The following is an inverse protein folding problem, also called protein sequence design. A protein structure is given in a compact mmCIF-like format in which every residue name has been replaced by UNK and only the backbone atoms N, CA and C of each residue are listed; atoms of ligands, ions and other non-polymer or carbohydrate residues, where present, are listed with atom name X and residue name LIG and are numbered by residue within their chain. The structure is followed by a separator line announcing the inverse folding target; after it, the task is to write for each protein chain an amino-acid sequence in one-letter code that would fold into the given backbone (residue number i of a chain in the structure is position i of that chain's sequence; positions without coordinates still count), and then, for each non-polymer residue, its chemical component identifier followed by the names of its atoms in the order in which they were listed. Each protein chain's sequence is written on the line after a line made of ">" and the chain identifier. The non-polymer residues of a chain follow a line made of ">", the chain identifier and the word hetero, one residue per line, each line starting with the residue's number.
data_IF_338551981879
#
_entry.id   IF_338551981879
#
_cell.length_a   1.000
_cell.length_b   1.000
_cell.length_c   1.000
_cell.angle_alpha   90.00
_cell.angle_beta   90.00
_cell.angle_gamma   90.00
#
_symmetry.space_group_name_H-M   'P 1'
#
loop_
_entity.id
_entity.type
_entity.pdbx_description
1 polymer ?
#
# COMPACT_ATOMS: atom_id res chain seq x y z
N UNK A 1 -7.55 -18.36 -4.01
CA UNK A 1 -8.02 -19.26 -2.66
C UNK A 1 -6.40 -19.18 -2.26
N UNK A 2 -6.97 -18.95 -1.00
CA UNK A 2 -5.30 -18.98 -0.40
C UNK A 2 -4.32 -20.31 -0.66
N UNK A 3 -3.15 -20.35 0.07
CA UNK A 3 -2.50 -21.63 -0.36
C UNK A 3 -3.18 -22.26 1.20
N UNK A 4 -3.32 -23.52 0.99
CA UNK A 4 -3.41 -24.51 2.36
C UNK A 4 -2.43 -24.03 3.29
N UNK A 5 -1.43 -23.89 2.86
CA UNK A 5 -0.03 -23.70 3.86
C UNK A 5 -0.32 -22.20 4.90
N UNK A 6 -1.04 -21.55 4.39
CA UNK A 6 -1.43 -20.35 5.13
C UNK A 6 -3.11 -19.73 5.00
N UNK A 7 -3.70 -21.06 5.20
CA UNK A 7 -4.97 -20.85 5.46
C UNK A 7 -5.50 -21.49 7.12
N UNK A 8 -4.38 -21.64 7.33
CA UNK A 8 -4.41 -22.18 8.74
C UNK A 8 -4.64 -20.69 9.60
N UNK A 9 -3.07 -19.81 9.54
CA UNK A 9 -3.26 -18.45 9.66
C UNK A 9 -3.71 -17.49 9.61
N UNK A 10 -4.85 -17.33 8.49
CA UNK A 10 -6.12 -16.65 8.31
C UNK A 10 -7.05 -17.18 9.14
N UNK A 11 -7.24 -18.48 8.96
CA UNK A 11 -8.68 -18.84 9.44
C UNK A 11 -8.67 -18.32 10.93
N UNK A 12 -7.28 -18.64 11.85
CA UNK A 12 -6.78 -18.04 13.17
C UNK A 12 -7.17 -16.99 13.41
N UNK A 13 -6.56 -15.88 12.05
CA UNK A 13 -6.73 -14.93 12.53
C UNK A 13 -7.98 -14.20 12.36
N UNK A 14 -8.85 -14.94 11.45
CA UNK A 14 -10.18 -14.35 11.22
C UNK A 14 -11.37 -14.64 12.27
N UNK A 15 -10.84 -16.04 12.54
CA UNK A 15 -11.73 -16.80 14.03
C UNK A 15 -11.33 -15.47 15.11
N UNK A 16 -10.39 -15.28 15.45
CA UNK A 16 -9.84 -13.84 16.63
C UNK A 16 -10.75 -12.24 16.27
N UNK A 17 -10.82 -12.22 14.88
CA UNK A 17 -11.81 -10.81 15.17
C UNK A 17 -12.87 -11.01 14.19
N UNK A 18 -13.80 -12.41 14.42
CA UNK A 18 -15.06 -12.44 13.82
C UNK A 18 -16.14 -11.72 14.75
N UNK A 19 -15.75 -11.23 16.17
CA UNK A 19 -16.77 -10.47 16.31
C UNK A 19 -16.61 -9.28 16.84
N UNK A 20 -15.60 -8.83 16.02
CA UNK A 20 -14.78 -7.42 16.38
C UNK A 20 -14.97 -6.39 15.20
N UNK A 21 -14.73 -5.50 15.27
CA UNK A 21 -14.86 -4.24 13.93
C UNK A 21 -13.03 -4.24 13.39
N UNK A 22 -12.82 -4.48 12.54
CA UNK A 22 -11.82 -4.27 12.07
C UNK A 22 -10.88 -3.06 11.71
N UNK A 23 -10.42 -2.46 12.12
CA UNK A 23 -10.01 -0.99 12.38
C UNK A 23 -9.05 -0.72 11.00
N UNK A 24 -9.12 -0.20 9.75
CA UNK A 24 -8.11 0.14 8.96
C UNK A 24 -7.90 1.32 8.90
N UNK A 25 -6.78 1.33 9.16
CA UNK A 25 -5.18 2.70 8.53
C UNK A 25 -4.71 2.12 7.38
N UNK A 26 -5.05 3.38 6.78
CA UNK A 26 -4.84 3.37 5.03
C UNK A 26 -3.64 4.45 4.70
N UNK A 27 -2.27 3.99 4.13
CA UNK A 27 -1.62 4.61 4.19
C UNK A 27 -1.37 4.58 2.58
N UNK A 28 -1.32 5.96 1.79
CA UNK A 28 -1.12 5.58 0.52
C UNK A 28 0.23 6.79 -0.22
N UNK A 29 0.52 6.32 -1.05
CA UNK A 29 1.51 6.99 -2.32
C UNK A 29 0.94 7.38 -2.81
N UNK A 30 -0.52 7.32 -3.38
CA UNK A 30 -1.27 8.08 -4.22
C UNK A 30 -1.44 9.94 -4.12
N UNK A 31 -1.33 10.77 -5.31
CA UNK A 31 -1.43 11.82 -4.70
C UNK A 31 -2.90 12.63 -4.79
N UNK A 32 -3.69 11.71 -5.39
CA UNK A 32 -5.26 11.84 -5.67
C UNK A 32 -6.13 11.60 -4.34
N UNK A 33 -7.48 12.00 -3.68
CA UNK A 33 -8.35 11.61 -3.11
C UNK A 33 -9.19 10.04 -3.88
N UNK A 34 -8.69 9.46 -4.70
CA UNK A 34 -9.25 8.43 -5.27
C UNK A 34 -9.53 7.48 -3.77
N UNK A 35 -8.43 7.16 -2.77
CA UNK A 35 -9.36 6.23 -1.50
C UNK A 35 -9.84 6.74 -0.83
N UNK A 36 -10.18 7.65 -0.74
CA UNK A 36 -11.33 8.64 0.09
C UNK A 36 -12.52 8.22 0.00
N UNK A 37 -12.89 8.28 -1.56
CA UNK A 37 -13.80 7.78 -2.48
C UNK A 37 -14.16 6.38 -2.38
N UNK A 38 -13.21 5.86 -2.54
CA UNK A 38 -13.41 3.75 -1.99
C UNK A 38 -13.82 3.82 -0.41
N UNK A 39 -12.54 4.16 0.42
CA UNK A 39 -12.82 4.28 1.98
C UNK A 39 -14.84 5.10 2.27
N UNK A 40 -15.40 5.87 1.58
CA UNK A 40 -16.66 6.26 1.84
C UNK A 40 -17.68 5.50 1.78
N UNK A 41 -16.85 4.50 -0.02
CA UNK A 41 -17.85 3.54 -0.42
C UNK A 41 -18.35 2.73 0.02
N UNK A 42 -16.89 1.98 1.28
CA UNK A 42 -16.57 0.47 2.29
C UNK A 42 -17.87 1.17 3.03
N UNK A 43 -17.38 1.97 3.97
CA UNK A 43 -18.18 2.23 5.02
C UNK A 43 -20.20 2.55 4.74
N UNK A 44 -20.43 2.90 3.69
CA UNK A 44 -21.28 3.34 3.13
C UNK A 44 -22.20 1.33 2.89
N UNK A 45 -20.88 0.30 2.40
CA UNK A 45 -21.64 -0.58 1.96
C UNK A 45 -22.32 -1.86 2.84
N UNK A 46 -23.80 -1.89 2.98
CA UNK A 46 -24.30 -3.07 3.87
C UNK A 46 -23.68 -3.99 4.49
N UNK A 47 -23.01 -4.72 3.79
CA UNK A 47 -22.04 -5.59 4.04
C UNK A 47 -21.12 -5.77 4.82
N UNK A 48 -20.53 -4.42 4.78
CA UNK A 48 -19.34 -3.99 5.97
C UNK A 48 -19.15 -2.85 7.03
N UNK A 49 -20.74 -2.05 6.59
CA UNK A 49 -20.45 -0.66 7.89
C UNK A 49 -20.39 -0.94 9.21
N UNK A 50 -20.63 -2.13 9.33
CA UNK A 50 -20.77 -2.49 10.60
C UNK A 50 -19.41 -3.28 11.63
N UNK A 51 -18.57 -3.76 10.17
CA UNK A 51 -17.68 -4.90 10.24
C UNK A 51 -16.25 -4.03 10.18
N UNK A 52 -16.19 -3.01 9.47
CA UNK A 52 -14.91 -1.71 8.73
C UNK A 52 -15.09 -1.05 9.41
N UNK A 53 -13.95 0.04 9.99
CA UNK A 53 -14.09 1.37 10.06
C UNK A 53 -13.18 1.76 9.50
N UNK A 54 -12.69 2.76 8.70
CA UNK A 54 -11.31 3.31 8.27
C UNK A 54 -10.90 4.49 9.34
N UNK A 55 -10.26 4.32 9.94
CA UNK A 55 -9.49 5.27 10.96
C UNK A 55 -9.13 6.42 10.41
N UNK A 56 -8.26 6.08 9.73
CA UNK A 56 -7.25 7.35 9.15
C UNK A 56 -7.02 6.60 8.08
N UNK A 57 -6.27 7.86 6.97
CA UNK A 57 -6.09 8.25 5.49
C UNK A 57 -4.46 8.69 5.66
N UNK A 58 -3.43 8.42 5.38
CA UNK A 58 -2.36 9.56 5.49
C UNK A 58 -1.63 8.97 4.23
N UNK A 59 -2.03 10.36 3.50
CA UNK A 59 -0.91 10.38 2.33
C UNK A 59 0.25 10.93 2.30
N UNK A 60 1.32 9.37 2.18
CA UNK A 60 2.58 9.66 2.80
C UNK A 60 3.71 10.82 1.95
N UNK A 61 3.37 11.33 0.57
CA UNK A 61 3.79 12.07 -0.60
C UNK A 61 2.65 13.46 -0.89
N UNK A 62 1.96 13.68 0.20
CA UNK A 62 0.56 14.84 0.42
C UNK A 62 0.01 14.16 -0.73
N UNK A 63 -1.19 15.40 -0.94
CA UNK A 63 -2.01 15.44 -1.60
C UNK A 63 -2.22 16.51 -2.75
N UNK A 64 -2.16 16.53 -3.97
CA UNK A 64 -2.41 17.52 -5.19
C UNK A 64 -3.11 18.88 -5.14
N UNK A 65 -4.33 18.30 -3.97
CA UNK A 65 -4.64 20.09 -3.20
C UNK A 65 -4.01 20.30 -2.43
N UNK A 66 -3.33 19.51 -1.87
CA UNK A 66 -2.18 20.85 -0.29
C UNK A 66 -1.03 21.38 -1.30
N UNK A 67 -0.42 22.34 -0.45
CA UNK A 67 0.76 23.00 -0.95
C UNK A 67 1.94 21.82 -0.56
N UNK A 68 2.69 21.28 -1.49
CA UNK A 68 3.29 20.67 -0.86
C UNK A 68 3.92 19.01 -1.14
N UNK A 69 3.63 18.66 -2.54
CA UNK A 69 3.90 17.28 -2.77
C UNK A 69 5.25 16.95 -2.82
N UNK A 70 5.45 15.97 -2.42
CA UNK A 70 6.99 15.27 -2.18
C UNK A 70 6.98 14.46 -3.27
N UNK A 71 8.02 15.07 -3.42
CA UNK A 71 8.71 14.76 -4.98
C UNK A 71 10.11 14.43 -5.02
N UNK A 72 10.27 12.95 -5.45
CA UNK A 72 12.14 12.90 -5.07
C UNK A 72 12.32 11.50 -4.83
N UNK A 73 13.74 11.34 -4.58
CA UNK A 73 14.93 10.51 -3.96
C UNK A 73 14.33 9.97 -2.57
N UNK A 74 14.95 8.36 -2.01
CA UNK A 74 15.06 8.04 -0.72
C UNK A 74 16.40 8.81 -0.08
N UNK A 75 17.13 8.98 -0.91
CA UNK A 75 18.96 8.80 -0.27
C UNK A 75 19.48 9.76 -1.99
N UNK A 76 20.64 10.04 -1.23
CA UNK A 76 21.42 10.47 -2.18
C UNK A 76 22.31 9.83 -3.39
N UNK A 77 22.19 8.47 -3.08
CA UNK A 77 23.09 7.88 -3.74
C UNK A 77 21.90 7.57 -5.09
N UNK A 78 20.86 7.63 -5.22
CA UNK A 78 20.25 7.77 -5.83
C UNK A 78 19.94 9.01 -6.90
N UNK A 79 20.36 10.24 -6.68
CA UNK A 79 20.91 10.97 -7.98
C UNK A 79 22.15 10.80 -8.27
N UNK A 80 22.23 10.46 -9.43
CA UNK A 80 22.86 10.27 -10.70
C UNK A 80 24.38 10.99 -10.52
N UNK A 81 23.64 12.49 -10.75
CA UNK A 81 24.61 13.73 -10.64
C UNK A 81 25.26 14.05 -9.68
N UNK A 82 26.68 13.12 -9.31
CA UNK A 82 27.28 13.28 -8.07
C UNK A 82 27.73 14.76 -7.59
N UNK A 83 27.96 15.57 -8.41
CA UNK A 83 27.61 17.16 -8.00
C UNK A 83 26.93 17.80 -7.11
N UNK A 84 25.33 17.35 -7.93
CA UNK A 84 24.40 17.80 -7.28
C UNK A 84 24.03 16.96 -5.73
N UNK A 85 24.50 15.75 -5.89
CA UNK A 85 23.93 14.98 -4.43
C UNK A 85 24.60 15.61 -3.22
N UNK A 86 25.21 16.65 -3.50
CA UNK A 86 25.95 17.17 -2.15
C UNK A 86 25.72 18.10 -1.92
N UNK A 87 24.65 19.38 -3.10
CA UNK A 87 24.36 20.37 -2.64
C UNK A 87 23.31 20.62 -1.80
N UNK A 88 23.31 21.19 -0.64
CA UNK A 88 21.90 21.54 0.54
C UNK A 88 20.71 21.96 0.02
N UNK A 89 20.62 22.87 -1.30
CA UNK A 89 19.64 22.61 -1.89
C UNK A 89 18.78 21.89 -2.39
N UNK A 90 19.47 21.10 -3.59
CA UNK A 90 19.42 19.71 -3.93
C UNK A 90 18.80 18.63 -2.69
N UNK A 91 19.36 18.38 -1.72
CA UNK A 91 19.09 17.75 -0.51
C UNK A 91 17.58 18.32 0.07
N UNK A 92 17.69 19.53 0.23
CA UNK A 92 16.54 20.23 0.69
C UNK A 92 14.95 19.41 -0.20
N UNK A 93 15.53 19.72 -1.63
CA UNK A 93 14.15 19.95 -2.65
C UNK A 93 13.81 18.30 -2.96
N UNK A 94 14.86 17.21 -2.87
CA UNK A 94 14.72 16.37 -3.57
C UNK A 94 15.22 14.91 -3.07
N UNK A 95 15.05 15.09 -1.81
CA UNK A 95 15.27 13.97 -0.69
C UNK A 95 14.22 14.13 0.45
N UNK A 96 13.60 12.74 -0.30
CA UNK A 96 12.02 12.62 0.57
C UNK A 96 12.07 12.76 2.00
N UNK A 97 13.02 11.59 2.74
CA UNK A 97 13.15 11.62 4.17
C UNK A 97 13.42 13.16 5.04
N UNK A 98 14.68 14.01 4.31
CA UNK A 98 14.93 15.15 4.32
C UNK A 98 13.35 16.38 4.41
N UNK A 99 13.07 16.18 3.11
CA UNK A 99 11.58 17.16 2.58
C UNK A 99 10.83 17.20 3.76
N UNK A 100 10.64 15.78 4.65
CA UNK A 100 9.58 15.47 5.50
C UNK A 100 9.96 15.91 7.00
N UNK A 101 11.43 16.03 7.14
CA UNK A 101 11.50 16.36 8.31
C UNK A 101 11.64 17.68 8.38
N UNK A 102 11.64 18.38 7.24
CA UNK A 102 11.55 19.89 7.30
C UNK A 102 10.50 20.70 7.40
N UNK A 103 9.81 20.41 6.21
CA UNK A 103 8.50 20.74 5.83
C UNK A 103 7.55 20.11 6.72
N UNK A 104 7.10 18.82 6.63
CA UNK A 104 5.81 17.65 6.88
C UNK A 104 6.24 17.59 8.27
N UNK A 105 5.83 18.38 9.44
CA UNK A 105 5.37 17.91 10.29
C UNK A 105 4.17 16.90 10.73
N UNK A 106 4.67 15.65 11.52
CA UNK A 106 4.04 15.11 11.87
C UNK A 106 3.07 13.47 11.30
N UNK A 107 3.34 13.63 10.10
CA UNK A 107 2.69 12.86 9.00
C UNK A 107 3.43 11.68 9.08
N UNK A 108 4.93 11.64 9.14
CA UNK A 108 5.85 10.00 9.23
C UNK A 108 5.64 9.60 10.15
N UNK A 109 5.35 10.38 11.80
CA UNK A 109 5.16 9.81 12.65
C UNK A 109 4.04 9.28 12.93
N UNK A 110 2.90 9.53 12.45
CA UNK A 110 1.53 9.42 12.05
C UNK A 110 1.34 8.12 11.51
N UNK A 111 1.96 7.86 10.21
CA UNK A 111 2.00 6.33 9.50
C UNK A 111 3.05 5.42 10.16
N UNK A 112 3.72 6.28 10.93
CA UNK A 112 4.93 4.65 11.91
C UNK A 112 4.51 4.16 12.74
N UNK A 113 3.69 5.11 13.62
CA UNK A 113 2.62 4.87 14.50
C UNK A 113 1.10 4.11 13.97
N UNK A 114 0.99 4.51 12.79
CA UNK A 114 0.16 3.19 12.27
C UNK A 114 0.74 2.00 11.98
N UNK A 115 1.50 1.48 11.21
CA UNK A 115 2.56 0.71 11.16
C UNK A 115 2.43 -0.47 12.27
N UNK A 116 3.23 0.60 13.57
CA UNK A 116 3.54 -0.31 14.51
C UNK A 116 2.20 -0.73 15.56
N UNK A 117 1.28 -0.20 15.48
CA UNK A 117 -0.35 -0.96 15.94
C UNK A 117 -0.69 -1.97 15.11
N UNK A 118 -0.26 -2.19 13.88
CA UNK A 118 -1.22 -3.01 12.60
C UNK A 118 -0.86 -4.29 13.01
N UNK A 119 -2.12 -5.26 13.29
CA UNK A 119 -1.32 -6.87 13.77
C UNK A 119 -1.14 -7.13 12.04
N UNK A 120 -1.71 -6.80 11.31
CA UNK A 120 -2.06 -7.13 9.72
C UNK A 120 -1.69 -6.19 8.46
N UNK A 121 -0.87 -6.36 7.49
CA UNK A 121 -0.44 -5.28 6.71
C UNK A 121 -0.65 -5.85 5.66
N UNK A 122 -1.21 -5.39 4.37
CA UNK A 122 -1.69 -5.35 2.87
C UNK A 122 -1.06 -4.34 2.45
N UNK A 123 -0.45 -5.47 1.39
CA UNK A 123 0.52 -4.20 0.24
C UNK A 123 -0.26 -4.22 -0.74
N UNK A 124 -1.23 -3.67 -1.47
CA UNK A 124 -1.91 -3.49 -2.60
C UNK A 124 -1.32 -2.22 -3.72
N UNK A 125 -1.22 -2.71 -4.65
CA UNK A 125 -0.81 -1.85 -5.64
C UNK A 125 0.91 -0.64 -5.60
N UNK A 126 1.73 -1.53 -4.94
CA UNK A 126 2.62 -1.08 -4.40
C UNK A 126 3.95 -1.40 -5.02
N UNK A 127 4.53 -1.10 -6.27
CA UNK A 127 6.19 -1.83 -6.25
C UNK A 127 7.10 -2.13 -4.84
N UNK A 128 6.98 -1.55 -4.32
CA UNK A 128 8.60 -1.67 -3.11
C UNK A 128 9.66 -0.80 -3.72
N UNK A 129 9.40 0.29 -4.48
CA UNK A 129 10.44 0.48 -5.37
C UNK A 129 11.55 1.58 -4.22
N UNK A 130 12.76 1.52 -4.73
CA UNK A 130 13.88 2.12 -3.99
C UNK A 130 13.68 3.22 -3.49
N UNK A 131 13.13 4.59 -3.88
CA UNK A 131 12.40 5.65 -3.77
C UNK A 131 11.66 5.96 -2.31
N UNK A 132 11.25 4.72 -2.09
CA UNK A 132 10.26 4.73 -0.64
C UNK A 132 10.98 3.70 0.62
N UNK A 133 12.36 3.09 0.19
CA UNK A 133 13.10 2.34 0.74
C UNK A 133 12.62 2.21 2.34
N UNK A 134 12.56 3.85 2.59
CA UNK A 134 12.51 4.20 4.57
C UNK A 134 11.25 3.35 4.78
N UNK A 135 10.00 3.81 3.69
CA UNK A 135 9.29 2.83 4.38
C UNK A 135 9.28 1.49 4.73
N UNK A 136 10.03 0.94 3.41
CA UNK A 136 9.98 -0.06 3.19
C UNK A 136 10.55 -1.27 4.52
N UNK A 137 11.46 -0.36 4.86
CA UNK A 137 12.74 -0.84 6.03
C UNK A 137 11.84 -0.57 7.20
N UNK A 138 11.24 0.12 7.38
CA UNK A 138 10.39 0.02 8.98
C UNK A 138 9.44 -0.85 8.67
N UNK A 139 8.79 -1.18 7.56
CA UNK A 139 8.04 -2.16 7.92
C UNK A 139 8.50 -3.33 7.87
N UNK A 140 9.64 -4.11 7.50
CA UNK A 140 10.10 -4.95 7.56
C UNK A 140 10.24 -5.33 9.15
N UNK A 141 11.18 -4.26 9.36
CA UNK A 141 11.96 -4.26 11.08
C UNK A 141 10.71 -4.54 11.69
N UNK A 142 9.85 -3.41 12.36
CA UNK A 142 8.83 -3.83 12.66
C UNK A 142 7.80 -5.15 12.37
N UNK A 143 7.70 -5.88 11.44
CA UNK A 143 7.35 -7.26 11.67
C UNK A 143 8.06 -8.15 11.89
N UNK A 144 9.23 -8.10 11.48
CA UNK A 144 10.54 -9.20 12.17
C UNK A 144 10.48 -9.12 13.49
N UNK A 145 10.21 -7.67 14.02
CA UNK A 145 10.57 -7.64 15.98
C UNK A 145 9.02 -8.39 16.43
N UNK A 146 7.86 -8.28 15.44
CA UNK A 146 6.71 -9.35 16.73
C UNK A 146 6.35 -10.56 15.82
N UNK A 147 6.40 -11.72 16.42
CA UNK A 147 5.62 -12.68 15.88
C UNK A 147 4.66 -12.94 15.13
N UNK A 148 3.72 -12.41 16.00
CA UNK A 148 2.17 -12.05 15.49
C UNK A 148 1.88 -11.51 13.73
N UNK A 149 2.38 -10.81 13.92
CA UNK A 149 2.36 -9.57 12.52
C UNK A 149 2.79 -10.55 11.38
N UNK A 150 1.93 -10.24 10.08
CA UNK A 150 2.40 -10.53 9.13
C UNK A 150 2.03 -9.43 8.15
N UNK A 151 2.27 -9.30 6.55
CA UNK A 151 2.37 -9.02 5.73
C UNK A 151 1.64 -9.53 4.59
N UNK A 152 0.14 -9.12 3.92
CA UNK A 152 -0.47 -9.98 2.65
C UNK A 152 0.07 -8.96 1.37
N UNK A 153 0.17 -9.96 0.53
CA UNK A 153 0.79 -8.91 -0.96
C UNK A 153 0.04 -9.73 -2.02
N UNK A 154 -1.09 -8.93 -2.03
CA UNK A 154 -2.13 -9.30 -3.01
C UNK A 154 -1.63 -8.91 -4.72
N UNK A 155 -1.88 -10.01 -5.45
CA UNK A 155 -1.08 -10.11 -7.14
C UNK A 155 -1.94 -10.53 -8.08
N UNK A 156 -2.50 -9.67 -9.08
CA UNK A 156 -3.19 -10.06 -9.93
C UNK A 156 -2.71 -10.94 -10.88
N UNK A 157 -3.11 -12.35 -11.08
CA UNK A 157 -2.30 -13.12 -12.23
C UNK A 157 -3.36 -14.16 -12.55
N UNK A 158 -3.42 -14.67 -13.92
CA UNK A 158 -4.07 -15.67 -14.25
C UNK A 158 -3.58 -17.18 -14.22
N UNK A 159 -3.67 -17.51 -13.36
CA UNK A 159 -2.84 -18.73 -12.84
C UNK A 159 -3.81 -20.16 -12.89
N UNK A 160 -4.87 -19.78 -13.96
CA UNK A 160 -5.90 -20.54 -14.12
C UNK A 160 -5.16 -22.21 -14.75
N UNK A 161 -4.60 -21.68 -15.61
CA UNK A 161 -3.82 -23.07 -16.51
C UNK A 161 -2.22 -23.57 -15.72
N UNK A 162 -1.72 -22.86 -14.35
CA UNK A 162 -0.73 -23.36 -13.81
C UNK A 162 -1.12 -24.47 -12.65
N UNK A 163 -0.15 -25.36 -13.05
CA UNK A 163 0.22 -26.71 -11.92
C UNK A 163 0.73 -26.29 -10.42
N UNK A 164 0.67 -26.83 -9.62
CA UNK A 164 0.70 -26.47 -8.43
C UNK A 164 1.91 -26.30 -8.36
N UNK A 165 3.32 -26.77 -9.07
CA UNK A 165 4.61 -26.04 -8.54
C UNK A 165 4.76 -24.85 -9.28
N UNK A 166 4.32 -24.65 -10.18
CA UNK A 166 4.06 -23.42 -11.00
C UNK A 166 3.60 -22.49 -9.80
N UNK A 167 2.67 -22.70 -9.62
CA UNK A 167 2.17 -21.68 -8.16
C UNK A 167 2.74 -21.60 -7.01
N UNK A 168 3.72 -22.76 -6.46
CA UNK A 168 4.33 -22.42 -5.42
C UNK A 168 5.97 -21.87 -5.80
N UNK A 169 6.39 -22.16 -7.18
CA UNK A 169 7.49 -21.42 -7.57
C UNK A 169 6.84 -19.33 -7.37
N UNK A 170 6.14 -19.08 -8.27
CA UNK A 170 5.47 -17.92 -8.36
C UNK A 170 5.57 -17.20 -6.85
N UNK A 171 4.75 -17.95 -5.97
CA UNK A 171 4.34 -17.88 -4.52
C UNK A 171 6.01 -17.29 -4.05
N UNK A 172 6.80 -18.36 -4.00
CA UNK A 172 8.07 -17.83 -3.49
C UNK A 172 9.04 -16.94 -4.12
N UNK A 173 8.90 -16.55 -5.42
CA UNK A 173 9.26 -15.70 -6.36
C UNK A 173 8.77 -14.71 -5.63
N UNK A 174 7.79 -13.90 -5.27
CA UNK A 174 6.82 -12.72 -4.85
C UNK A 174 7.29 -12.63 -3.40
N UNK A 175 7.27 -13.88 -2.57
CA UNK A 175 7.94 -13.57 -1.00
C UNK A 175 8.83 -13.19 -1.30
N UNK A 176 10.25 -13.72 -1.97
CA UNK A 176 11.87 -13.30 -1.69
C UNK A 176 11.61 -11.70 -2.75
N UNK A 177 11.10 -11.60 -3.74
CA UNK A 177 10.54 -10.17 -4.43
C UNK A 177 10.51 -9.20 -3.11
N UNK A 178 9.96 -8.92 -2.37
CA UNK A 178 8.97 -8.67 -1.35
C UNK A 178 10.24 -8.20 -0.36
N UNK A 179 10.27 -9.39 0.27
CA UNK A 179 11.41 -9.22 1.57
C UNK A 179 12.76 -8.94 0.94
N UNK A 180 13.36 -9.06 0.12
CA UNK A 180 14.85 -8.26 -0.85
C UNK A 180 14.12 -6.76 -0.57
N UNK A 181 13.43 -5.77 -1.18
CA UNK A 181 13.00 -5.10 -1.38
C UNK A 181 12.74 -4.02 -0.21
N UNK A 182 12.65 -4.89 1.09
CA UNK A 182 12.49 -4.47 2.44
C UNK A 182 14.18 -4.01 2.76
N UNK A 183 14.91 -4.30 2.26
CA UNK A 183 16.53 -4.28 2.70
C UNK A 183 16.97 -4.21 3.61
N UNK A 184 16.29 -5.24 4.35
CA UNK A 184 16.77 -5.67 6.07
C UNK A 184 18.31 -6.50 6.10
N UNK A 185 18.64 -6.40 7.56
CA UNK A 185 19.62 -7.33 7.83
C UNK A 185 19.47 -9.01 7.45
N UNK A 186 20.49 -9.26 7.73
CA UNK A 186 20.26 -11.22 7.87
C UNK A 186 19.31 -11.75 8.74
N UNK A 187 18.97 -11.27 9.63
CA UNK A 187 18.78 -11.62 10.80
C UNK A 187 16.97 -11.04 10.98
N UNK A 188 16.83 -10.20 10.51
CA UNK A 188 15.35 -9.47 9.98
C UNK A 188 14.74 -10.36 8.96
N UNK A 189 15.48 -10.11 7.88
CA UNK A 189 15.49 -10.79 6.52
C UNK A 189 14.85 -12.24 7.08
N UNK A 190 15.55 -13.41 7.69
CA UNK A 190 14.91 -14.30 7.94
C UNK A 190 13.79 -14.78 8.88
N UNK A 191 13.39 -13.33 9.80
CA UNK A 191 12.02 -13.50 10.68
C UNK A 191 11.24 -12.80 10.05
N UNK A 192 11.01 -12.21 8.88
CA UNK A 192 10.00 -11.34 8.14
C UNK A 192 9.55 -12.40 6.96
N UNK A 193 10.53 -13.41 5.80
CA UNK A 193 10.06 -14.17 5.15
C UNK A 193 9.15 -14.56 5.64
N UNK A 194 9.35 -15.83 6.56
CA UNK A 194 8.22 -16.17 6.59
C UNK A 194 6.25 -15.92 7.22
N UNK A 195 6.62 -15.00 7.09
CA UNK A 195 5.31 -13.62 7.51
C UNK A 195 4.57 -13.23 6.07
N UNK A 196 5.33 -13.25 5.18
CA UNK A 196 4.97 -12.56 3.65
C UNK A 196 4.00 -13.98 3.31
N UNK A 197 2.88 -13.19 2.81
CA UNK A 197 1.89 -14.29 2.38
C UNK A 197 1.21 -13.72 0.82
N UNK A 198 1.58 -14.13 -0.01
CA UNK A 198 1.05 -14.15 -1.43
C UNK A 198 -0.43 -14.79 -1.45
N UNK A 199 -1.06 -13.37 -1.66
CA UNK A 199 -2.29 -13.65 -2.01
C UNK A 199 -2.78 -13.48 -3.35
N UNK A 200 -3.82 -14.23 -4.01
CA UNK A 200 -4.54 -13.82 -5.28
C UNK A 200 -5.57 -13.27 -4.97
N UNK A 201 -6.06 -12.01 -5.53
CA UNK A 201 -6.62 -11.00 -5.24
C UNK A 201 -7.43 -10.39 -6.79
N UNK A 202 -7.79 -11.53 -7.88
CA UNK A 202 -8.58 -11.19 -8.95
C UNK A 202 -9.81 -10.50 -8.36
N UNK A 203 -10.34 -10.66 -7.16
CA UNK A 203 -11.40 -10.33 -6.65
C UNK A 203 -11.63 -9.52 -5.26
N UNK A 204 -10.31 -9.05 -4.83
CA UNK A 204 -10.04 -8.59 -3.39
C UNK A 204 -10.84 -7.09 -3.17
N UNK A 205 -10.80 -6.65 -4.23
CA UNK A 205 -11.00 -5.15 -4.15
C UNK A 205 -12.32 -4.89 -5.17
N UNK A 206 -13.15 -6.01 -5.30
CA UNK A 206 -14.45 -6.25 -6.74
C UNK A 206 -15.60 -5.81 -5.78
N UNK A 207 -15.57 -4.39 -5.17
CA UNK A 207 -16.81 -3.67 -4.42
C UNK A 207 -18.13 -3.95 -5.22
N UNK A 208 -18.35 -4.58 -6.50
CA UNK A 208 -19.49 -4.83 -7.68
C UNK A 208 -19.57 -3.40 -7.89
N UNK A 209 -18.40 -2.83 -8.32
CA UNK A 209 -18.57 -1.46 -8.99
C UNK A 209 -18.17 -1.89 -10.75
N UNK A 210 -18.29 -2.80 -11.11
CA UNK A 210 -18.21 -3.26 -12.29
C UNK A 210 -19.35 -3.10 -13.40
N UNK A 211 -20.70 -2.80 -12.69
CA UNK A 211 -21.63 -2.18 -13.67
C UNK A 211 -21.79 -1.11 -13.79
N UNK A 212 -21.17 -0.26 -12.72
CA UNK A 212 -21.55 1.10 -12.97
C UNK A 212 -20.62 2.10 -13.40
N UNK A 213 -19.03 1.52 -13.59
CA UNK A 213 -17.88 2.39 -14.29
C UNK A 213 -18.03 2.66 -15.72
N UNK A 214 -18.89 1.85 -16.55
CA UNK A 214 -19.41 2.39 -17.89
C UNK A 214 -20.23 3.38 -17.78
N UNK A 215 -21.18 3.20 -17.10
CA UNK A 215 -22.48 3.96 -17.35
C UNK A 215 -21.81 5.28 -16.96
N UNK A 216 -20.95 5.35 -15.39
CA UNK A 216 -20.29 6.72 -14.87
C UNK A 216 -19.43 7.19 -16.32
N UNK A 217 -18.80 7.03 -16.07
CA UNK A 217 -17.69 6.87 -17.64
C UNK A 217 -18.59 8.04 -18.94
N UNK A 218 -19.47 7.30 -19.38
CA UNK A 218 -20.73 8.00 -20.11
C UNK A 218 -21.24 8.91 -19.53
N UNK A 219 -21.86 9.79 -18.50
CA UNK A 219 -22.09 10.45 -17.91
C UNK A 219 -20.76 11.45 -17.48
N UNK A 220 -19.73 11.58 -17.02
CA UNK A 220 -18.81 12.30 -16.92
C UNK A 220 -18.01 13.12 -18.71
N UNK A 221 -18.26 11.96 -19.33
CA UNK A 221 -17.97 12.65 -20.99
C UNK A 221 -19.18 13.16 -21.20
N UNK A 222 -20.27 13.19 -21.11
CA UNK A 222 -21.69 13.92 -21.55
C UNK A 222 -21.36 15.42 -20.57
N UNK A 223 -20.67 14.94 -19.66
CA UNK A 223 -20.74 16.28 -18.44
C UNK A 223 -19.50 17.31 -19.68
N UNK A 224 -18.69 16.84 -19.61
CA UNK A 224 -17.45 17.02 -20.02
C UNK A 224 -17.56 17.90 -21.70
N UNK A 225 -18.62 16.86 -22.34
CA UNK A 225 -19.01 17.60 -23.92
C UNK A 225 -19.53 18.60 -23.57
N UNK A 226 -20.74 18.59 -23.25
CA UNK A 226 -21.85 19.46 -22.54
C UNK A 226 -21.21 21.11 -21.82
N UNK A 227 -20.21 20.99 -21.22
CA UNK A 227 -19.44 22.22 -20.91
C UNK A 227 -18.45 22.98 -21.66
N UNK A 228 -17.56 22.04 -22.78
CA UNK A 228 -17.04 22.35 -23.59
C UNK A 228 -17.41 23.12 -24.93
N UNK A 229 -18.88 22.77 -25.33
CA UNK A 229 -20.04 23.17 -26.35
C UNK A 229 -20.46 24.33 -26.02
N UNK A 230 -20.60 24.62 -24.48
CA UNK A 230 -21.03 25.96 -23.71
C UNK A 230 -19.98 27.10 -24.04
N UNK A 231 -19.00 26.88 -23.89
CA UNK A 231 -17.32 27.71 -23.79
C UNK A 231 -17.00 27.93 -25.28
N UNK A 232 -17.43 27.76 -26.54
CA UNK A 232 -17.27 27.98 -27.59
C UNK A 232 -18.69 29.11 -28.05
#
# INVERSE_FOLDING_TARGET
>A
SLDPKYKTTYNSFVQNISDKKITLDILTFNYTDTIENIADQLEAHPEYADKIVVENIYHIHQQLNELGIILGVNDENQIQNKSLSFHPDIKATMIKPYINSEYVSGTDNECKQAIDRANMVILFGVSLGATDRMWWNYLGEHVAAYPQRIIYCPYEEDTSALDMSEVIIRNNGLITRCANNMYLANNAYSAVTPKIYPIRANRMFNFGLTHNVEANHSKVIAQLTTKINATI
#
